data_IF_127417361362
#
_entry.id   IF_127417361362
#
_cell.length_a   1.000
_cell.length_b   1.000
_cell.length_c   1.000
_cell.angle_alpha   90.00
_cell.angle_beta   90.00
_cell.angle_gamma   90.00
#
_symmetry.space_group_name_H-M   'P 1'
#
loop_
_entity.id
_entity.type
_entity.pdbx_description
1 polymer ?
#
# COMPACT_ATOMS: atom_id res chain seq x y z
N UNK A 1 4.12 -3.09 -22.54
CA UNK A 1 5.15 -4.15 -21.29
C UNK A 1 5.10 -5.53 -22.32
N UNK A 2 6.20 -6.21 -22.34
CA UNK A 2 6.04 -7.73 -23.32
C UNK A 2 6.77 -8.38 -21.47
N UNK A 3 5.95 -9.28 -21.60
CA UNK A 3 6.45 -9.99 -20.16
C UNK A 3 6.36 -11.56 -20.15
N UNK A 4 7.49 -12.11 -20.41
CA UNK A 4 7.47 -13.15 -21.11
C UNK A 4 6.94 -14.35 -19.70
N UNK A 5 6.32 -14.53 -19.31
CA UNK A 5 5.82 -15.66 -17.78
C UNK A 5 5.85 -17.00 -18.90
N UNK A 6 6.94 -17.83 -18.75
CA UNK A 6 6.61 -19.27 -18.84
C UNK A 6 5.61 -19.91 -18.07
N UNK A 7 4.56 -20.39 -18.99
CA UNK A 7 3.51 -20.92 -18.67
C UNK A 7 4.49 -22.54 -17.78
N UNK A 8 4.16 -22.63 -16.37
CA UNK A 8 4.49 -23.81 -15.51
C UNK A 8 3.38 -24.30 -14.64
N UNK A 9 2.39 -23.74 -14.43
CA UNK A 9 1.11 -24.33 -13.64
C UNK A 9 0.08 -24.03 -14.29
N UNK A 10 -0.82 -25.11 -14.44
CA UNK A 10 -2.26 -24.94 -15.00
C UNK A 10 -2.98 -23.98 -13.96
N UNK A 11 -3.36 -22.96 -13.87
CA UNK A 11 -4.23 -22.44 -13.57
C UNK A 11 -5.69 -22.49 -13.65
N UNK A 12 -5.88 -23.37 -11.80
CA UNK A 12 -7.29 -23.62 -12.50
C UNK A 12 -8.82 -22.43 -12.98
N UNK A 13 -9.50 -22.85 -13.60
CA UNK A 13 -10.14 -21.88 -14.55
C UNK A 13 -10.69 -21.22 -13.89
N UNK A 14 -11.96 -21.61 -12.09
CA UNK A 14 -12.34 -20.78 -11.42
C UNK A 14 -11.32 -19.16 -11.39
N UNK A 15 -10.18 -19.50 -10.75
CA UNK A 15 -9.23 -18.67 -10.37
C UNK A 15 -8.79 -17.69 -11.40
N UNK A 16 -8.58 -17.79 -12.98
CA UNK A 16 -8.32 -17.52 -14.21
C UNK A 16 -9.37 -16.62 -14.57
N UNK A 17 -11.07 -17.00 -14.14
CA UNK A 17 -11.82 -16.27 -14.37
C UNK A 17 -11.93 -15.20 -13.73
N UNK A 18 -11.60 -15.29 -12.31
CA UNK A 18 -11.92 -14.04 -11.40
C UNK A 18 -10.85 -13.10 -11.38
N UNK A 19 -9.65 -13.31 -11.76
CA UNK A 19 -8.33 -12.37 -12.44
C UNK A 19 -8.93 -11.33 -13.92
N UNK A 20 -9.41 -12.24 -14.71
CA UNK A 20 -10.29 -11.48 -15.68
C UNK A 20 -10.99 -10.94 -15.50
N UNK A 21 -12.15 -10.99 -14.71
CA UNK A 21 -13.29 -9.96 -14.24
C UNK A 21 -12.58 -8.94 -12.93
N UNK A 22 -11.75 -9.33 -12.18
CA UNK A 22 -10.99 -8.31 -11.93
C UNK A 22 -9.92 -7.14 -12.64
N UNK A 23 -9.35 -7.53 -13.74
CA UNK A 23 -8.36 -6.66 -14.51
C UNK A 23 -7.05 -6.24 -14.31
N UNK A 24 -7.27 -7.07 -13.03
CA UNK A 24 -5.68 -6.91 -12.28
C UNK A 24 -4.54 -8.10 -13.00
N UNK A 25 -3.62 -7.49 -13.69
CA UNK A 25 -2.46 -8.08 -14.63
C UNK A 25 -1.50 -8.36 -13.22
N UNK A 26 -1.24 -7.88 -11.97
CA UNK A 26 -0.73 -8.46 -10.75
C UNK A 26 -1.05 -9.76 -10.14
N UNK A 27 -2.46 -9.81 -10.18
CA UNK A 27 -2.88 -10.69 -9.88
C UNK A 27 -2.57 -12.40 -10.60
N UNK A 28 -2.20 -12.00 -11.74
CA UNK A 28 -1.85 -12.93 -12.93
C UNK A 28 -0.33 -13.79 -12.15
N UNK A 29 0.45 -11.86 -12.30
CA UNK A 29 1.83 -12.29 -11.97
C UNK A 29 2.11 -12.81 -10.43
N UNK A 30 1.05 -12.39 -9.33
CA UNK A 30 1.14 -12.66 -8.41
C UNK A 30 1.23 -14.22 -8.46
N UNK A 31 0.23 -15.07 -8.65
CA UNK A 31 -0.10 -16.70 -8.74
C UNK A 31 0.67 -17.29 -9.56
N UNK A 32 1.16 -16.79 -10.46
CA UNK A 32 2.14 -17.61 -11.50
C UNK A 32 3.63 -17.53 -11.09
N UNK A 33 3.98 -16.54 -10.67
CA UNK A 33 5.35 -16.00 -10.01
C UNK A 33 5.76 -17.08 -8.41
N UNK A 34 7.07 -17.77 -8.77
CA UNK A 34 7.83 -18.32 -7.72
C UNK A 34 9.07 -17.66 -7.87
N UNK A 35 10.08 -17.87 -6.81
CA UNK A 35 11.40 -17.36 -6.48
C UNK A 35 12.11 -17.78 -7.61
N UNK A 36 11.75 -19.02 -8.02
CA UNK A 36 12.81 -19.60 -9.56
C UNK A 36 12.64 -19.07 -10.83
N UNK A 37 11.33 -18.63 -10.88
CA UNK A 37 11.10 -18.34 -12.53
C UNK A 37 10.64 -16.62 -12.60
N UNK A 38 11.07 -15.99 -11.49
CA UNK A 38 10.50 -14.66 -12.04
C UNK A 38 11.90 -13.94 -11.02
N UNK A 39 12.69 -12.57 -12.19
CA UNK A 39 13.65 -11.60 -11.76
C UNK A 39 13.21 -9.99 -11.03
N UNK A 40 13.55 -9.50 -10.42
CA UNK A 40 13.33 -8.38 -10.12
C UNK A 40 13.94 -7.24 -11.03
N UNK A 41 13.40 -6.44 -11.99
CA UNK A 41 14.29 -5.99 -12.90
C UNK A 41 13.18 -3.94 -12.48
N UNK A 42 14.45 -3.30 -12.28
CA UNK A 42 14.00 -1.67 -11.94
C UNK A 42 14.62 -1.29 -12.80
N UNK A 43 13.83 -0.59 -13.66
CA UNK A 43 13.94 0.49 -15.19
C UNK A 43 12.89 1.38 -15.39
N UNK A 44 13.64 2.92 -15.40
CA UNK A 44 12.55 3.91 -15.44
C UNK A 44 11.49 3.62 -16.92
N UNK A 45 12.27 2.72 -17.79
CA UNK A 45 11.95 2.54 -19.07
C UNK A 45 10.50 1.84 -19.21
N UNK A 46 10.31 0.98 -17.76
CA UNK A 46 9.48 0.31 -17.68
C UNK A 46 7.98 0.82 -16.74
N UNK A 47 8.02 2.08 -16.21
CA UNK A 47 7.15 2.71 -15.68
C UNK A 47 5.87 2.83 -16.89
N UNK A 48 4.71 2.82 -16.01
CA UNK A 48 3.70 3.40 -16.65
C UNK A 48 3.16 3.70 -15.47
N UNK A 49 2.47 5.37 -16.24
CA UNK A 49 2.05 6.01 -15.77
C UNK A 49 0.08 6.26 -15.90
N UNK A 50 -0.71 6.03 -15.14
CA UNK A 50 -1.90 6.82 -15.88
C UNK A 50 -1.92 7.66 -15.03
N UNK A 51 -2.70 8.52 -16.15
CA UNK A 51 -2.78 10.17 -15.31
C UNK A 51 -4.32 9.64 -15.01
N UNK A 52 -5.03 10.02 -14.28
CA UNK A 52 -6.38 10.39 -13.44
C UNK A 52 -6.71 11.55 -13.40
N UNK A 53 -7.62 12.23 -14.58
CA UNK A 53 -7.82 13.23 -14.84
C UNK A 53 -9.23 13.61 -14.15
N UNK A 54 -10.39 12.40 -13.35
CA UNK A 54 -10.60 13.16 -12.73
C UNK A 54 -11.32 12.08 -11.08
N UNK A 55 -11.56 12.70 -10.12
CA UNK A 55 -11.53 11.59 -8.87
C UNK A 55 -13.19 10.77 -8.90
N UNK A 56 -13.95 10.63 -9.95
CA UNK A 56 -14.33 9.44 -10.63
C UNK A 56 -13.27 8.14 -10.51
N UNK A 57 -12.63 8.38 -11.81
CA UNK A 57 -11.35 7.76 -11.95
C UNK A 57 -10.53 7.16 -11.07
N UNK A 58 -10.12 8.17 -9.82
CA UNK A 58 -9.20 7.55 -9.02
C UNK A 58 -10.24 6.72 -8.27
N UNK A 59 -11.01 7.20 -7.82
CA UNK A 59 -11.93 6.53 -6.98
C UNK A 59 -12.64 5.14 -7.16
N UNK A 60 -12.87 4.96 -8.48
CA UNK A 60 -13.08 3.40 -9.15
C UNK A 60 -11.66 2.71 -9.03
N UNK A 61 -10.94 3.42 -9.55
CA UNK A 61 -9.50 2.61 -9.30
C UNK A 61 -9.16 1.91 -7.98
N UNK A 62 -9.57 3.05 -7.17
CA UNK A 62 -8.86 2.53 -5.38
C UNK A 62 -10.12 1.74 -4.95
N UNK A 63 -11.48 1.37 -5.51
CA UNK A 63 -12.26 0.69 -5.06
C UNK A 63 -12.08 -0.52 -5.96
N UNK A 64 -11.70 -0.33 -7.47
CA UNK A 64 -11.13 -1.80 -8.26
C UNK A 64 -9.92 -2.82 -7.60
N UNK A 65 -8.77 -2.21 -6.97
CA UNK A 65 -8.14 -2.37 -5.92
C UNK A 65 -8.05 -3.16 -4.85
N UNK A 66 -9.28 -2.15 -4.06
CA UNK A 66 -9.70 -2.87 -3.17
C UNK A 66 -10.22 -4.28 -2.86
N UNK A 67 -11.17 -4.54 -4.02
CA UNK A 67 -11.52 -5.75 -4.33
C UNK A 67 -10.69 -6.56 -4.52
N UNK A 68 -9.66 -6.92 -5.28
CA UNK A 68 -8.87 -7.19 -6.00
C UNK A 68 -7.87 -7.60 -4.60
N UNK A 69 -7.51 -6.86 -3.15
CA UNK A 69 -6.85 -7.38 -2.10
C UNK A 69 -6.99 -8.48 -1.92
N UNK A 70 -8.13 -9.37 -1.88
CA UNK A 70 -8.40 -10.72 -1.28
C UNK A 70 -7.74 -11.65 -1.69
N UNK A 71 -7.58 -11.52 -3.25
CA UNK A 71 -6.76 -12.46 -4.10
C UNK A 71 -5.37 -12.64 -4.33
N UNK A 72 -4.60 -11.67 -3.54
CA UNK A 72 -3.35 -11.69 -3.56
C UNK A 72 -2.94 -13.08 -2.25
N UNK A 73 -1.40 -13.22 -2.29
CA UNK A 73 -0.60 -14.54 -1.40
C UNK A 73 -0.97 -14.27 -0.58
N UNK A 74 -1.06 -15.05 0.24
CA UNK A 74 -1.35 -14.78 1.85
C UNK A 74 -0.50 -13.63 2.97
N UNK A 75 1.11 -14.29 2.08
CA UNK A 75 2.09 -13.42 2.64
C UNK A 75 2.36 -12.34 2.44
N UNK A 76 2.49 -11.38 1.41
CA UNK A 76 2.41 -10.15 1.16
C UNK A 76 1.53 -9.70 1.86
N UNK A 77 -0.13 -10.30 1.49
CA UNK A 77 -1.11 -9.54 2.54
C UNK A 77 -1.03 -9.50 3.75
N UNK A 78 -0.37 -10.44 4.68
CA UNK A 78 0.13 -10.26 5.97
C UNK A 78 1.44 -8.93 6.09
N UNK A 79 2.02 -8.71 5.36
CA UNK A 79 3.05 -7.48 5.37
C UNK A 79 2.73 -6.45 5.54
N UNK A 80 1.69 -6.25 4.13
CA UNK A 80 0.86 -4.98 3.95
C UNK A 80 -0.22 -4.87 5.56
N UNK A 81 -0.97 -5.56 5.88
CA UNK A 81 -1.77 -5.43 7.08
C UNK A 81 -0.30 -4.87 8.05
N UNK A 82 0.37 -5.66 8.47
CA UNK A 82 1.55 -5.28 9.30
C UNK A 82 1.94 -3.95 9.04
N UNK A 83 2.27 -3.45 7.81
CA UNK A 83 2.19 -2.01 7.90
C UNK A 83 1.67 -1.19 8.27
N UNK A 84 0.28 -1.40 8.10
CA UNK A 84 -0.79 -0.38 8.52
C UNK A 84 -1.09 -0.56 9.97
N UNK A 85 -0.88 -1.71 10.71
CA UNK A 85 -0.92 -1.87 12.09
C UNK A 85 0.57 -0.93 12.79
N UNK A 86 1.22 -1.23 12.12
CA UNK A 86 3.22 -0.49 12.87
C UNK A 86 2.75 0.90 12.90
N UNK A 87 1.95 1.46 11.90
CA UNK A 87 2.07 3.13 11.50
C UNK A 87 0.52 3.45 12.64
N UNK A 88 -0.25 2.70 12.78
CA UNK A 88 -1.07 3.21 13.91
C UNK A 88 -0.87 3.07 15.24
N UNK A 89 0.02 2.36 15.50
CA UNK A 89 0.61 1.56 16.44
C UNK A 89 1.66 2.91 17.19
N UNK A 90 2.23 3.37 15.73
CA UNK A 90 3.47 4.04 16.37
C UNK A 90 3.02 5.41 16.83
N UNK A 91 1.65 5.74 16.23
CA UNK A 91 0.93 7.26 16.38
C UNK A 91 0.22 7.15 18.26
N UNK A 92 -0.33 5.95 18.14
CA UNK A 92 -0.96 5.72 19.17
C UNK A 92 0.41 5.64 20.40
N UNK A 93 1.44 4.99 20.13
CA UNK A 93 2.14 5.16 21.03
C UNK A 93 2.86 6.68 21.50
N UNK A 94 3.13 7.36 20.33
CA UNK A 94 3.98 8.59 19.86
C UNK A 94 3.12 9.54 21.17
N UNK A 95 1.39 9.66 20.57
CA UNK A 95 0.50 10.50 21.70
C UNK A 95 0.39 10.06 23.20
N UNK A 96 0.25 8.42 23.45
CA UNK A 96 0.43 8.08 24.64
C UNK A 96 1.47 8.67 25.50
N UNK A 97 2.85 8.51 24.95
CA UNK A 97 3.97 8.86 25.60
C UNK A 97 3.90 10.51 26.06
N UNK A 98 3.39 11.61 24.72
CA UNK A 98 3.33 13.03 25.02
C UNK A 98 2.21 12.98 26.29
N UNK A 99 1.18 12.41 26.38
CA UNK A 99 0.56 12.59 27.42
C UNK A 99 0.93 12.05 28.48
N UNK A 100 1.21 11.46 28.88
CA UNK A 100 2.05 10.37 29.84
C UNK A 100 2.95 11.47 30.10
N UNK A 101 3.98 12.39 29.38
CA UNK A 101 5.18 13.30 29.48
C UNK A 101 4.61 14.25 30.57
N UNK A 102 3.43 14.82 30.25
CA UNK A 102 2.83 16.37 31.41
C UNK A 102 2.81 16.15 32.20
N UNK A 103 2.18 14.92 33.03
CA UNK A 103 2.60 15.33 34.33
C UNK A 103 3.67 15.08 34.96
N UNK A 104 4.81 14.73 33.96
CA UNK A 104 6.06 14.12 34.67
C UNK A 104 6.67 15.40 34.54
N UNK A 105 6.70 16.52 35.20
CA UNK A 105 7.45 17.68 35.16
C UNK A 105 8.91 17.48 35.57
N UNK A 106 9.17 16.05 35.88
CA UNK A 106 10.83 15.66 36.51
C UNK A 106 11.75 15.36 34.96
N UNK A 107 12.85 15.34 35.39
CA UNK A 107 13.68 15.15 34.32
C UNK A 107 13.16 13.94 33.31
N UNK A 108 12.92 13.11 33.89
CA UNK A 108 11.96 11.39 32.69
C UNK A 108 11.00 11.70 32.14
N UNK A 109 10.43 12.36 32.18
CA UNK A 109 9.35 13.49 31.06
C UNK A 109 9.98 13.96 29.98
N UNK A 110 10.85 14.93 30.32
CA UNK A 110 11.72 15.32 29.20
C UNK A 110 12.48 13.89 28.16
N UNK A 111 12.85 12.86 28.82
CA UNK A 111 13.51 11.42 28.63
C UNK A 111 12.41 11.10 27.27
N UNK A 112 11.43 10.91 28.02
CA UNK A 112 10.18 10.42 27.60
C UNK A 112 10.41 10.89 25.86
N UNK A 113 9.59 12.90 26.06
CA UNK A 113 9.95 13.42 25.07
C UNK A 113 11.01 13.14 23.69
N UNK A 114 11.96 13.92 25.09
CA UNK A 114 12.98 13.04 23.52
C UNK A 114 13.31 12.31 23.07
N UNK A 115 12.91 10.74 23.52
CA UNK A 115 12.77 9.97 23.01
C UNK A 115 11.93 8.94 22.20
N UNK A 116 10.66 10.02 22.05
CA UNK A 116 9.45 9.68 21.12
C UNK A 116 9.82 10.81 20.03
N UNK A 117 10.29 11.99 20.14
CA UNK A 117 10.88 12.66 19.17
C UNK A 117 12.18 12.71 18.19
N UNK A 118 12.88 11.80 18.78
CA UNK A 118 14.04 11.10 18.30
C UNK A 118 13.35 9.72 17.34
N UNK A 119 12.67 9.27 17.84
CA UNK A 119 12.02 8.13 17.16
C UNK A 119 10.62 8.39 15.81
N UNK A 120 10.17 9.55 16.29
CA UNK A 120 9.55 10.43 14.82
C UNK A 120 10.78 10.84 13.76
N UNK A 121 11.86 11.38 14.54
CA UNK A 121 12.76 11.51 13.77
C UNK A 121 13.32 10.60 12.56
N UNK A 122 13.98 9.81 13.60
CA UNK A 122 14.20 8.53 12.27
C UNK A 122 13.67 7.91 11.72
N UNK A 123 11.95 7.70 12.09
CA UNK A 123 10.94 7.11 10.88
C UNK A 123 11.47 8.39 9.68
N UNK A 124 10.92 9.47 9.99
CA UNK A 124 10.72 10.77 8.54
C UNK A 124 12.07 10.40 7.74
N UNK A 125 13.33 10.24 8.32
CA UNK A 125 14.66 10.43 7.64
C UNK A 125 14.54 9.12 6.94
N UNK A 126 14.32 7.58 7.76
CA UNK A 126 14.05 6.13 7.04
C UNK A 126 13.35 6.42 5.50
N UNK A 127 11.86 7.15 6.06
CA UNK A 127 11.04 6.91 4.70
C UNK A 127 11.85 8.26 3.63
N UNK A 128 12.10 9.41 4.05
CA UNK A 128 12.87 10.36 3.33
C UNK A 128 13.59 9.60 2.32
N UNK A 129 14.51 8.69 2.80
CA UNK A 129 15.80 8.49 2.23
C UNK A 129 15.74 7.16 0.94
N UNK A 130 14.77 6.76 1.83
CA UNK A 130 14.14 5.29 1.08
C UNK A 130 13.21 5.82 -0.22
N UNK A 131 12.12 7.14 -0.07
CA UNK A 131 11.44 7.11 -1.32
C UNK A 131 12.47 8.09 -2.77
N UNK A 132 13.14 8.77 -1.88
CA UNK A 132 13.88 10.11 -2.80
C UNK A 132 15.13 9.02 -3.56
N UNK A 133 15.69 7.92 -2.73
CA UNK A 133 15.95 6.96 -3.55
C UNK A 133 15.36 6.33 -5.03
N UNK A 134 14.22 5.56 -4.45
CA UNK A 134 13.41 4.96 -5.46
C UNK A 134 13.04 5.98 -6.75
N UNK A 135 12.90 7.24 -6.22
CA UNK A 135 12.38 8.57 -7.11
C UNK A 135 13.74 8.84 -8.33
N UNK A 136 14.94 8.74 -7.60
CA UNK A 136 15.88 8.74 -8.34
C UNK A 136 16.04 7.76 -9.16
N UNK A 137 15.88 6.31 -8.92
CA UNK A 137 15.96 5.16 -9.88
C UNK A 137 15.37 5.40 -10.69
N UNK A 138 13.92 5.53 -10.18
CA UNK A 138 12.45 5.70 -11.46
C UNK A 138 12.48 6.87 -12.73
N UNK A 139 13.25 8.12 -12.16
CA UNK A 139 13.55 9.35 -13.09
C UNK A 139 11.76 10.06 -12.64
N UNK A 140 11.47 9.74 -11.23
CA UNK A 140 10.49 10.46 -11.04
C UNK A 140 10.97 12.03 -10.38
N UNK A 141 9.94 12.80 -10.21
CA UNK A 141 10.23 14.07 -9.60
C UNK A 141 10.29 13.46 -7.64
N UNK A 142 10.88 14.59 -7.18
CA UNK A 142 11.23 14.18 -5.87
C UNK A 142 10.03 14.76 -5.01
N UNK A 143 9.92 13.98 -3.97
CA UNK A 143 8.81 14.21 -2.97
C UNK A 143 9.46 14.60 -1.63
N UNK A 144 9.64 15.95 -1.86
CA UNK A 144 10.62 16.51 -0.14
C UNK A 144 9.52 16.59 0.61
N UNK A 145 9.02 17.74 0.60
CA UNK A 145 7.87 18.18 2.01
C UNK A 145 6.55 17.32 1.77
N UNK A 146 5.82 16.99 0.61
CA UNK A 146 4.57 16.02 0.39
C UNK A 146 4.72 14.73 1.10
N UNK A 147 5.88 14.10 1.29
CA UNK A 147 6.17 12.42 1.88
C UNK A 147 4.83 12.80 3.72
N UNK A 148 5.99 13.35 4.33
CA UNK A 148 4.80 13.23 5.58
C UNK A 148 3.33 13.36 5.45
N UNK A 149 2.76 14.29 4.47
CA UNK A 149 1.52 14.95 4.83
C UNK A 149 0.60 13.31 4.31
N UNK A 150 1.53 13.01 3.13
CA UNK A 150 0.84 11.45 2.50
C UNK A 150 1.02 10.22 3.51
N UNK A 151 2.03 10.29 4.40
CA UNK A 151 1.92 8.78 5.89
C UNK A 151 1.11 9.16 6.85
N UNK A 152 0.81 10.55 6.48
CA UNK A 152 0.09 10.56 7.65
C UNK A 152 -1.73 10.52 6.58
N UNK A 153 -1.81 10.89 5.93
CA UNK A 153 -3.25 10.68 5.45
C UNK A 153 -3.52 9.10 4.53
N UNK A 154 -2.41 8.73 3.72
CA UNK A 154 -2.91 7.40 3.32
C UNK A 154 -3.80 6.57 4.11
N UNK A 155 -3.55 6.26 5.34
CA UNK A 155 -4.21 5.23 6.14
C UNK A 155 -5.63 5.22 6.61
N UNK A 156 -6.00 6.73 6.17
CA UNK A 156 -7.50 7.33 6.46
C UNK A 156 -7.97 7.16 5.12
N UNK A 157 -7.51 7.10 4.10
CA UNK A 157 -7.87 6.93 2.80
C UNK A 157 -8.12 5.72 2.50
N UNK A 158 -7.10 4.88 2.84
CA UNK A 158 -6.97 3.38 2.68
C UNK A 158 -8.36 3.01 3.59
N UNK A 159 -8.45 2.99 4.77
CA UNK A 159 -9.24 3.08 6.11
C UNK A 159 -10.82 3.02 5.30
N UNK A 160 -11.15 4.22 4.50
CA UNK A 160 -12.21 4.39 4.20
C UNK A 160 -12.69 3.78 3.02
N UNK A 161 -11.40 3.28 2.15
CA UNK A 161 -11.95 2.47 0.86
C UNK A 161 -12.42 1.06 1.63
N UNK A 162 -11.51 0.63 2.12
CA UNK A 162 -11.84 -0.76 3.37
C UNK A 162 -12.89 -0.83 3.77
N UNK A 163 -13.76 0.15 4.60
CA UNK A 163 -14.70 -0.42 5.04
C UNK A 163 -16.13 -0.07 3.93
N UNK A 164 -16.22 0.73 2.69
CA UNK A 164 -16.61 1.20 2.31
C UNK A 164 -17.02 0.15 1.44
N UNK A 165 -15.52 -0.74 1.14
CA UNK A 165 -16.39 -1.83 0.72
C UNK A 165 -16.96 -2.53 1.40
N UNK A 166 -16.76 -3.38 2.31
CA UNK A 166 -17.30 -4.00 3.52
C UNK A 166 -18.73 -3.71 3.39
N UNK A 167 -18.91 -2.30 3.87
CA UNK A 167 -20.25 -2.18 3.68
C UNK A 167 -21.21 -1.81 2.50
N UNK A 168 -20.24 -2.09 1.30
CA UNK A 168 -21.71 -1.79 0.22
C UNK A 168 -21.96 -3.75 -0.12
N UNK A 169 -21.18 -4.65 0.80
CA UNK A 169 -21.16 -6.15 0.31
C UNK A 169 -21.13 -6.49 -1.33
N UNK A 170 -20.62 -7.64 -1.23
CA UNK A 170 -20.55 -8.24 -2.42
C UNK A 170 -21.47 -8.27 -3.39
N UNK A 171 -22.73 -7.63 -3.07
CA UNK A 171 -24.11 -7.34 -3.40
C UNK A 171 -24.46 -5.96 -4.51
N UNK A 172 -23.37 -5.52 -4.92
CA UNK A 172 -23.34 -4.32 -5.70
C UNK A 172 -22.12 -4.22 -6.79
N UNK A 173 -21.58 -5.11 -6.54
CA UNK A 173 -20.31 -5.35 -7.61
C UNK A 173 -20.50 -6.09 -8.66
N UNK A 174 -21.77 -5.71 -9.18
CA UNK A 174 -22.37 -6.50 -9.84
C UNK A 174 -21.77 -5.99 -11.69
N UNK A 175 -20.93 -4.47 -11.61
CA UNK A 175 -20.35 -4.40 -12.82
C UNK A 175 -18.91 -4.35 -12.66
N UNK A 176 -18.30 -5.22 -11.90
CA UNK A 176 -16.86 -5.50 -11.50
C UNK A 176 -17.44 -7.24 -12.12
N UNK A 177 -18.46 -8.16 -11.92
CA UNK A 177 -18.91 -9.23 -12.30
C UNK A 177 -19.55 -9.02 -13.29
N UNK A 178 -19.08 -8.63 -14.70
CA UNK A 178 -19.86 -8.10 -15.82
C UNK A 178 -20.65 -9.67 -16.12
N UNK A 179 -22.22 -9.10 -16.11
CA UNK A 179 -22.82 -10.00 -16.55
C UNK A 179 -23.41 -9.71 -17.88
N UNK A 180 -23.88 -9.75 -18.79
CA UNK A 180 -24.36 -10.03 -20.27
C UNK A 180 -25.48 -9.58 -19.88
#
# INVERSE_FOLDING_TARGET
>A
MNLLVRQSREMRMEDFKIVFEVGEDDLLVSENASRENVSIEMSAESMVLVDMETYWMWKEYKIRHAVSHPFYKKFPRFLWRTEYFSRIAFWVSFVAALIFSIPVHSLSGWIIIGSAAASLLLRWTTQFFIINRTAYTLHLPKFWFTLPFFDFIQPFVNGYFYFYEILKGKKDNHWLYGKR
#
